data_IF_102163522522
#
_entry.id   IF_102163522522
#
_cell.length_a   1.000
_cell.length_b   1.000
_cell.length_c   1.000
_cell.angle_alpha   90.00
_cell.angle_beta   90.00
_cell.angle_gamma   90.00
#
_symmetry.space_group_name_H-M   'P 1'
#
loop_
_entity.id
_entity.type
_entity.pdbx_description
1 polymer ?
#
# COMPACT_ATOMS: atom_id res chain seq x y z
N UNK A 1 20.02 12.29 7.66
CA UNK A 1 19.97 10.79 7.98
C UNK A 1 18.76 10.57 7.50
N UNK A 2 17.82 9.74 6.44
CA UNK A 2 16.66 8.86 6.08
C UNK A 2 16.21 8.33 7.35
N UNK A 3 14.87 8.75 8.22
CA UNK A 3 14.24 7.04 8.85
C UNK A 3 14.03 6.50 7.90
N UNK A 4 13.72 5.25 9.13
CA UNK A 4 14.07 3.82 8.51
C UNK A 4 12.81 3.42 7.68
N UNK A 5 11.59 4.48 7.75
CA UNK A 5 10.60 4.42 7.21
C UNK A 5 10.34 5.34 5.60
N UNK A 6 11.31 5.80 5.96
CA UNK A 6 11.84 6.65 4.23
C UNK A 6 12.31 6.05 3.50
N UNK A 7 13.31 5.37 4.02
CA UNK A 7 14.26 4.45 3.31
C UNK A 7 13.31 2.96 2.77
N UNK A 8 12.43 2.30 3.63
CA UNK A 8 11.54 1.50 2.64
C UNK A 8 10.87 2.08 1.81
N UNK A 9 10.28 3.19 1.83
CA UNK A 9 9.03 3.90 0.68
C UNK A 9 10.29 4.44 -0.29
N UNK A 10 11.38 4.68 -0.44
CA UNK A 10 12.44 4.66 -1.36
C UNK A 10 12.38 3.99 -2.22
N UNK A 11 12.53 2.61 -1.60
CA UNK A 11 12.71 0.94 -2.21
C UNK A 11 11.29 0.77 -2.97
N UNK A 12 10.37 1.49 -3.04
CA UNK A 12 9.10 1.37 -3.25
C UNK A 12 9.19 1.56 -4.84
N UNK A 13 8.56 1.21 -6.19
CA UNK A 13 8.55 1.57 -7.42
C UNK A 13 7.38 2.49 -7.17
N UNK A 14 7.62 3.74 -7.55
CA UNK A 14 6.47 5.28 -7.08
C UNK A 14 4.94 4.71 -8.11
N UNK A 15 4.94 3.92 -8.82
CA UNK A 15 3.52 3.52 -9.37
C UNK A 15 2.60 2.21 -8.31
N UNK A 16 3.41 1.66 -7.27
CA UNK A 16 3.16 1.16 -6.32
C UNK A 16 2.49 1.69 -4.83
N UNK A 17 3.34 2.89 -4.42
CA UNK A 17 2.87 3.88 -3.53
C UNK A 17 1.16 4.29 -3.75
N UNK A 18 0.32 4.17 -2.92
CA UNK A 18 -0.80 4.54 -2.94
C UNK A 18 -1.66 5.28 -1.48
N UNK A 19 -1.89 6.11 -1.19
CA UNK A 19 -2.63 6.46 0.02
C UNK A 19 -4.36 6.38 0.00
N UNK A 20 -5.08 6.46 1.43
CA UNK A 20 -7.06 7.06 1.40
C UNK A 20 -7.10 8.44 1.58
N UNK A 21 -8.39 8.20 0.64
CA UNK A 21 -8.88 9.37 1.33
C UNK A 21 -9.56 9.90 2.78
N UNK A 22 -8.86 8.69 3.48
CA UNK A 22 -9.27 8.68 4.66
C UNK A 22 -7.42 9.22 5.22
N UNK A 23 -6.88 8.45 5.04
CA UNK A 23 -5.67 9.54 5.57
C UNK A 23 -5.36 10.62 4.85
N UNK A 24 -5.39 11.53 3.76
CA UNK A 24 -5.92 12.73 3.53
C UNK A 24 -6.86 13.45 4.37
N UNK A 25 -8.11 12.84 4.23
CA UNK A 25 -8.35 13.81 5.71
C UNK A 25 -7.90 13.97 6.97
N UNK A 26 -7.38 12.95 7.68
CA UNK A 26 -6.75 13.55 8.51
C UNK A 26 -5.72 14.35 8.73
N UNK A 27 -4.72 14.27 7.40
CA UNK A 27 -3.73 14.84 7.21
C UNK A 27 -4.70 16.55 7.46
N UNK A 28 -5.06 16.95 6.59
CA UNK A 28 -5.96 18.04 6.39
C UNK A 28 -6.33 18.37 7.68
N UNK A 29 -6.78 17.55 8.01
CA UNK A 29 -7.45 17.94 9.72
C UNK A 29 -6.98 18.82 10.64
N UNK A 30 -5.47 17.83 10.29
CA UNK A 30 -4.21 18.65 11.08
C UNK A 30 -3.52 19.25 10.99
N UNK A 31 -3.88 20.19 9.99
CA UNK A 31 -3.64 21.28 9.23
C UNK A 31 -4.16 22.35 9.41
N UNK A 32 -6.03 22.05 9.38
CA UNK A 32 -7.04 22.63 10.29
C UNK A 32 -7.00 23.35 11.18
N UNK A 33 -6.52 22.21 11.99
CA UNK A 33 -6.55 22.95 13.78
C UNK A 33 -5.07 23.45 14.08
N UNK A 34 -4.60 24.06 13.21
CA UNK A 34 -3.30 24.52 13.45
C UNK A 34 -3.66 26.31 13.43
N UNK A 35 -2.97 27.06 14.32
CA UNK A 35 -3.30 28.67 14.03
C UNK A 35 -2.87 28.88 13.32
N UNK A 36 -3.41 30.09 12.67
CA UNK A 36 -3.29 30.61 10.93
C UNK A 36 -2.04 31.57 11.23
N UNK A 37 -0.90 31.17 10.61
CA UNK A 37 0.37 31.74 9.78
C UNK A 37 1.45 31.04 9.62
N UNK A 38 2.94 31.50 9.82
CA UNK A 38 3.53 30.83 8.51
C UNK A 38 3.94 29.46 9.11
N UNK A 39 3.79 28.84 10.04
CA UNK A 39 3.67 26.81 10.32
C UNK A 39 2.74 26.68 9.32
N UNK A 40 1.20 27.00 9.24
CA UNK A 40 0.38 26.83 9.11
C UNK A 40 0.14 26.38 7.02
N UNK A 41 0.62 27.72 6.57
CA UNK A 41 0.77 28.09 5.65
C UNK A 41 2.03 27.15 4.64
N UNK A 42 3.61 26.79 5.72
CA UNK A 42 4.66 26.10 4.95
C UNK A 42 4.31 24.71 4.76
N UNK A 43 3.28 24.01 5.97
CA UNK A 43 2.86 22.90 5.91
C UNK A 43 1.44 22.26 4.71
N UNK A 44 1.16 23.33 5.03
CA UNK A 44 -0.37 23.38 3.69
C UNK A 44 0.28 23.41 2.24
N UNK A 45 1.26 24.12 2.10
CA UNK A 45 1.75 24.53 0.65
C UNK A 45 2.84 23.39 0.39
N UNK A 46 3.52 22.39 1.39
CA UNK A 46 4.12 21.08 1.13
C UNK A 46 3.22 19.87 1.31
N UNK A 47 2.12 19.89 1.95
CA UNK A 47 1.06 19.01 1.24
C UNK A 47 0.34 18.85 0.03
N UNK A 48 0.27 20.11 -0.42
CA UNK A 48 -0.99 20.33 -1.44
C UNK A 48 -0.23 19.24 -2.81
N UNK A 49 1.08 19.19 -3.14
CA UNK A 49 1.74 18.70 -4.15
C UNK A 49 1.37 17.44 -4.47
N UNK A 50 2.05 16.71 -2.89
CA UNK A 50 1.92 15.42 -2.82
C UNK A 50 0.54 15.11 -2.88
N UNK A 51 -0.65 15.26 -2.81
CA UNK A 51 -1.73 14.82 -3.28
C UNK A 51 -2.01 15.30 -4.92
N UNK A 52 -1.76 16.62 -5.32
CA UNK A 52 -2.28 16.54 -6.77
C UNK A 52 -0.97 16.06 -7.53
N UNK A 53 -0.31 15.87 -7.09
CA UNK A 53 0.62 15.81 -8.34
C UNK A 53 1.80 14.29 -7.80
N UNK A 54 2.62 14.02 -6.40
CA UNK A 54 3.04 12.97 -6.32
C UNK A 54 2.26 11.69 -6.16
N UNK A 55 0.65 11.91 -5.83
CA UNK A 55 -0.34 10.48 -5.64
C UNK A 55 -1.50 11.05 -6.63
N UNK A 56 -1.22 11.97 -7.96
CA UNK A 56 -2.17 12.18 -8.40
C UNK A 56 -3.01 10.52 -9.75
N UNK A 57 -4.71 10.35 -8.73
CA UNK A 57 -4.90 9.10 -9.21
C UNK A 57 -4.28 7.75 -8.56
N UNK A 58 -4.03 8.00 -7.40
CA UNK A 58 -3.29 6.63 -5.90
C UNK A 58 -3.60 7.27 -5.12
N UNK A 59 -4.86 8.41 -4.71
CA UNK A 59 -5.63 8.56 -3.57
C UNK A 59 -6.81 7.49 -3.86
N UNK A 60 -7.26 6.17 -3.27
CA UNK A 60 -8.09 5.56 -2.70
C UNK A 60 -8.68 5.84 -1.99
N UNK A 61 -10.71 6.18 -2.89
CA UNK A 61 -11.48 6.80 -2.12
C UNK A 61 -12.62 5.32 -0.93
N UNK A 62 -13.06 5.66 0.00
CA UNK A 62 -14.03 4.54 0.65
C UNK A 62 -15.28 4.87 -0.39
N UNK A 63 -15.20 3.98 -1.07
CA UNK A 63 -16.35 3.76 -2.13
C UNK A 63 -17.57 2.81 -1.83
N UNK A 64 -18.03 1.67 -2.95
CA UNK A 64 -19.33 0.87 -2.53
C UNK A 64 -18.66 -0.53 -2.31
N UNK A 65 -17.48 -0.83 -2.70
CA UNK A 65 -16.70 -1.94 -2.55
C UNK A 65 -15.93 -1.80 -1.28
N UNK A 66 -15.52 -0.64 -0.78
CA UNK A 66 -15.02 -0.51 0.77
C UNK A 66 -16.12 -0.62 1.20
N UNK A 67 -17.47 -0.08 1.19
CA UNK A 67 -18.32 0.20 2.13
C UNK A 67 -18.54 -1.39 2.46
N UNK A 68 -18.50 -2.34 1.91
CA UNK A 68 -19.11 -3.80 1.97
C UNK A 68 -17.99 -4.40 2.90
N UNK A 69 -16.76 -4.06 2.40
CA UNK A 69 -15.49 -4.74 3.13
C UNK A 69 -15.78 -4.72 4.67
N UNK A 70 -15.60 -3.25 4.99
CA UNK A 70 -15.88 -2.53 6.58
C UNK A 70 -16.95 -2.97 6.57
N UNK A 71 -18.46 -2.99 6.19
CA UNK A 71 -19.16 -3.75 7.24
C UNK A 71 -19.17 -5.32 7.82
N UNK A 72 -18.16 -6.01 6.68
CA UNK A 72 -17.69 -7.82 7.27
C UNK A 72 -16.81 -7.11 8.47
N UNK A 73 -15.54 -6.33 7.80
CA UNK A 73 -14.81 -6.19 9.03
C UNK A 73 -15.26 -5.72 10.49
N UNK A 74 -15.59 -4.60 10.52
CA UNK A 74 -16.21 -4.19 11.87
C UNK A 74 -17.18 -5.32 12.62
N UNK A 75 -17.99 -6.11 11.92
CA UNK A 75 -18.83 -6.92 12.43
C UNK A 75 -17.86 -8.13 13.12
N UNK A 76 -17.13 -8.71 12.33
CA UNK A 76 -16.30 -9.58 12.65
C UNK A 76 -15.17 -9.06 14.01
N UNK A 77 -14.43 -8.23 13.81
CA UNK A 77 -14.08 -7.74 14.94
C UNK A 77 -14.63 -7.57 16.11
N UNK A 78 -15.56 -6.64 15.73
CA UNK A 78 -16.79 -6.84 17.22
C UNK A 78 -16.82 -8.00 17.82
N UNK A 79 -17.16 -9.31 17.22
CA UNK A 79 -17.73 -10.57 17.35
C UNK A 79 -16.46 -11.20 18.33
N UNK A 80 -15.41 -10.90 17.63
CA UNK A 80 -14.03 -11.48 18.44
C UNK A 80 -13.67 -10.66 19.94
N UNK A 81 -14.62 -9.88 19.87
CA UNK A 81 -14.23 -9.07 21.38
C UNK A 81 -13.55 -7.86 20.92
N UNK A 82 -13.01 -7.79 19.69
CA UNK A 82 -11.32 -7.01 19.49
C UNK A 82 -11.95 -5.81 18.63
N UNK A 83 -13.28 -4.75 18.58
CA UNK A 83 -12.95 -3.85 17.99
C UNK A 83 -12.12 -2.97 17.52
N UNK A 84 -12.70 -2.32 16.55
CA UNK A 84 -11.64 -1.71 15.70
C UNK A 84 -12.11 -0.10 15.35
N UNK A 85 -11.30 0.86 15.34
CA UNK A 85 -11.91 2.30 15.53
C UNK A 85 -12.67 2.82 13.56
N UNK A 86 -13.26 3.65 13.65
CA UNK A 86 -13.99 3.61 12.34
C UNK A 86 -12.46 4.30 11.83
N UNK A 87 -11.73 4.95 11.76
CA UNK A 87 -11.01 5.36 10.27
C UNK A 87 -10.17 4.05 9.97
N UNK A 88 -9.34 3.19 11.14
CA UNK A 88 -8.74 2.13 10.91
C UNK A 88 -9.43 1.17 9.82
N UNK A 89 -10.64 0.70 10.08
CA UNK A 89 -11.31 -0.07 9.45
C UNK A 89 -11.89 0.97 8.19
N UNK A 90 -12.38 1.64 8.09
CA UNK A 90 -11.84 2.03 6.68
C UNK A 90 -11.02 2.14 5.79
N UNK A 91 -9.72 2.71 6.51
CA UNK A 91 -8.19 1.87 5.78
C UNK A 91 -8.04 0.31 5.52
N UNK A 92 -8.38 -0.50 6.18
CA UNK A 92 -8.64 -1.63 6.23
C UNK A 92 -9.55 -2.03 4.94
N UNK A 93 -10.75 -1.06 4.95
CA UNK A 93 -11.46 -1.68 3.73
C UNK A 93 -11.24 -1.47 2.56
N UNK A 94 -10.76 -0.33 2.41
CA UNK A 94 -10.17 0.37 0.73
C UNK A 94 -8.83 -0.79 0.71
N UNK A 95 -8.01 -1.53 1.56
CA UNK A 95 -7.06 -1.88 1.31
C UNK A 95 -7.25 -3.40 0.93
N UNK A 96 -8.34 -3.86 1.64
CA UNK A 96 -8.78 -5.67 1.25
C UNK A 96 -9.63 -5.40 0.10
N UNK A 97 -10.31 -4.30 -0.27
CA UNK A 97 -11.26 -4.10 -1.37
C UNK A 97 -10.35 -3.73 -2.36
N UNK A 98 -9.47 -3.34 -2.81
CA UNK A 98 -8.25 -3.06 -4.00
C UNK A 98 -7.26 -4.48 -3.87
N UNK A 99 -7.23 -5.10 -3.26
CA UNK A 99 -5.84 -6.59 -2.60
C UNK A 99 -5.06 -5.57 -2.39
N UNK A 100 -4.66 -4.45 -1.95
CA UNK A 100 -3.32 -3.72 -1.37
C UNK A 100 -2.90 -4.30 -0.14
N UNK A 101 -1.81 -4.32 0.26
CA UNK A 101 -1.36 -4.30 1.52
C UNK A 101 -0.86 -2.92 2.10
N UNK A 102 -1.34 -2.74 3.67
CA UNK A 102 -1.35 -1.30 4.44
C UNK A 102 0.31 -1.75 4.91
N UNK A 103 0.83 -0.39 4.73
CA UNK A 103 1.70 -0.53 5.16
C UNK A 103 1.81 0.98 6.99
N UNK A 104 1.76 -0.25 8.05
CA UNK A 104 1.98 0.87 9.46
C UNK A 104 2.99 0.46 10.20
N UNK A 105 2.90 0.90 11.16
CA UNK A 105 3.85 0.82 12.44
C UNK A 105 2.61 -0.16 13.44
N UNK A 106 2.00 0.34 13.33
CA UNK A 106 0.11 0.09 14.28
C UNK A 106 -0.27 -1.52 14.19
N UNK A 107 0.64 -2.18 13.87
CA UNK A 107 0.19 -3.78 13.38
C UNK A 107 -0.88 -4.39 14.10
N UNK A 108 -0.91 -4.29 15.22
CA UNK A 108 -2.27 -4.74 16.61
C UNK A 108 -3.34 -4.11 15.93
N UNK A 109 -3.67 -2.79 15.35
CA UNK A 109 -4.57 -2.50 15.10
C UNK A 109 -5.16 -2.95 13.73
N UNK A 110 -4.71 -3.35 13.55
CA UNK A 110 -4.71 -3.98 11.88
C UNK A 110 -5.39 -5.69 11.81
N UNK A 111 -4.85 -5.98 13.37
CA UNK A 111 -5.32 -7.38 12.92
C UNK A 111 -6.30 -7.86 12.86
N UNK A 112 -6.70 -9.10 12.56
CA UNK A 112 -7.67 -9.98 12.22
C UNK A 112 -8.98 -9.33 10.83
N UNK A 113 -8.56 -8.31 10.58
CA UNK A 113 -8.64 -7.42 9.56
C UNK A 113 -8.43 -8.17 7.87
N UNK A 114 -8.15 -9.18 7.73
CA UNK A 114 -8.08 -9.34 6.31
C UNK A 114 -7.13 -8.64 5.55
N UNK A 115 -6.82 -7.94 5.87
CA UNK A 115 -5.53 -6.98 5.02
C UNK A 115 -4.00 -7.57 5.28
N UNK A 116 -3.54 -7.70 4.09
CA UNK A 116 -2.23 -7.50 4.44
C UNK A 116 -1.25 -6.97 5.07
N UNK A 117 -0.82 -7.14 5.73
CA UNK A 117 0.02 -5.20 6.81
C UNK A 117 1.35 -6.12 6.35
N UNK A 118 2.44 -4.65 6.01
CA UNK A 118 3.75 -5.00 6.09
C UNK A 118 3.84 -3.70 6.75
N UNK A 119 5.06 -4.14 7.95
CA UNK A 119 5.80 -2.98 8.86
C UNK A 119 7.16 -2.42 8.59
N UNK A 120 7.33 -0.88 7.97
CA UNK A 120 8.34 -0.36 7.12
C UNK A 120 9.47 -0.32 7.82
N UNK A 121 8.81 -0.54 9.64
CA UNK A 121 10.42 -0.45 10.01
C UNK A 121 11.37 -1.81 10.23
N UNK A 122 10.32 -2.37 9.76
CA UNK A 122 11.24 -3.92 9.71
C UNK A 122 11.98 -4.20 8.77
N UNK A 123 12.17 -3.26 7.93
CA UNK A 123 13.01 -3.03 6.62
C UNK A 123 14.45 -2.86 7.45
N UNK A 124 15.40 -3.82 6.75
CA UNK A 124 16.45 -3.55 6.82
C UNK A 124 16.74 -3.18 5.64
N UNK A 125 17.54 -2.27 5.02
CA UNK A 125 18.05 -2.31 3.99
C UNK A 125 19.30 -2.57 3.97
N UNK A 126 19.65 -3.58 3.74
CA UNK A 126 20.86 -4.20 3.30
C UNK A 126 22.21 -3.28 2.74
N UNK A 127 22.88 -2.31 3.78
CA UNK A 127 24.26 -1.76 3.27
C UNK A 127 25.02 -3.21 2.75
N UNK A 128 24.57 -2.91 0.90
CA UNK A 128 25.95 -4.03 0.47
C UNK A 128 25.70 -3.42 -1.04
N UNK A 129 27.06 -2.17 -1.44
CA UNK A 129 27.12 -2.13 -2.70
C UNK A 129 27.05 -3.51 -3.06
N UNK A 130 26.50 -3.81 -4.29
CA UNK A 130 26.93 -5.44 -5.24
C UNK A 130 28.15 -4.90 -5.40
N UNK A 131 28.84 -5.59 -5.52
CA UNK A 131 30.29 -5.94 -5.95
C UNK A 131 30.33 -5.93 -7.50
N UNK A 132 30.78 -4.46 -8.14
CA UNK A 132 31.01 -4.44 -9.71
C UNK A 132 31.30 -5.67 -10.20
N UNK A 133 30.87 -6.16 -10.80
CA UNK A 133 31.15 -7.39 -11.95
C UNK A 133 32.48 -6.37 -12.70
N UNK A 134 33.92 -6.85 -11.97
CA UNK A 134 35.19 -6.40 -12.77
C UNK A 134 35.20 -7.62 -13.72
N UNK A 135 35.48 -6.85 -15.22
CA UNK A 135 35.48 -8.20 -16.08
C UNK A 135 36.69 -8.35 -16.52
N UNK A 136 37.31 -9.52 -15.46
CA UNK A 136 38.41 -10.08 -15.93
C UNK A 136 38.61 -11.58 -16.43
N UNK A 137 38.76 -11.92 -17.08
CA UNK A 137 38.93 -12.41 -18.04
C UNK A 137 39.31 -13.97 -17.94
N UNK A 138 38.70 -15.19 -17.89
CA UNK A 138 39.32 -16.53 -18.19
C UNK A 138 38.46 -17.48 -18.95
N UNK A 139 38.40 -17.95 -20.03
CA UNK A 139 37.62 -18.50 -20.53
C UNK A 139 38.22 -20.02 -20.53
N UNK A 140 36.83 -20.77 -20.07
CA UNK A 140 36.84 -22.12 -20.96
C UNK A 140 35.08 -22.65 -20.88
N UNK A 141 35.08 -23.20 -22.10
CA UNK A 141 33.37 -23.45 -22.49
C UNK A 141 32.99 -25.06 -21.99
N UNK A 142 31.94 -25.16 -22.26
CA UNK A 142 30.34 -25.21 -22.35
C UNK A 142 29.26 -25.88 -21.97
N UNK A 143 28.16 -25.18 -22.33
CA UNK A 143 26.52 -25.62 -22.09
C UNK A 143 25.62 -25.82 -20.67
N UNK A 144 24.80 -25.18 -20.79
CA UNK A 144 23.49 -25.46 -21.17
C UNK A 144 22.78 -24.13 -21.30
N UNK A 145 21.80 -24.21 -22.23
CA UNK A 145 20.47 -25.03 -23.40
C UNK A 145 19.68 -23.88 -22.29
N UNK A 146 19.17 -22.79 -23.73
CA UNK A 146 17.85 -22.19 -23.93
C UNK A 146 17.00 -23.20 -23.63
N UNK A 147 16.12 -23.09 -22.57
CA UNK A 147 14.84 -23.47 -22.57
C UNK A 147 13.50 -22.27 -22.63
N UNK A 148 13.50 -22.06 -23.88
CA UNK A 148 11.91 -22.21 -24.65
C UNK A 148 11.11 -23.21 -24.14
N UNK A 149 10.24 -22.62 -23.40
CA UNK A 149 8.72 -23.79 -23.68
C UNK A 149 8.23 -23.06 -23.32
N UNK A 150 7.06 -22.34 -23.86
CA UNK A 150 5.52 -22.13 -23.63
C UNK A 150 4.76 -23.86 -23.16
N UNK A 151 3.92 -23.75 -22.52
CA UNK A 151 2.29 -23.94 -22.66
C UNK A 151 1.76 -24.19 -21.81
N UNK A 152 0.22 -23.74 -22.25
CA UNK A 152 -0.89 -23.77 -21.27
C UNK A 152 -1.43 -23.25 -20.41
N UNK A 153 -1.97 -22.23 -20.30
CA UNK A 153 -3.25 -22.18 -20.64
C UNK A 153 -4.36 -22.82 -19.34
N UNK A 154 -4.91 -22.61 -18.51
CA UNK A 154 -6.59 -22.61 -17.88
C UNK A 154 -6.84 -21.19 -17.48
N UNK A 155 -7.77 -20.46 -17.84
CA UNK A 155 -9.26 -21.26 -18.23
C UNK A 155 -10.26 -19.84 -18.14
N UNK A 156 -11.13 -20.00 -19.33
CA UNK A 156 -12.50 -19.57 -18.93
C UNK A 156 -12.46 -18.08 -18.84
N UNK A 157 -13.00 -17.43 -20.09
CA UNK A 157 -14.04 -16.06 -20.32
C UNK A 157 -15.07 -17.48 -19.87
N UNK A 158 -16.10 -15.99 -19.71
CA UNK A 158 -17.71 -15.97 -19.76
C UNK A 158 -18.21 -16.50 -18.45
N UNK A 159 -19.06 -15.72 -17.50
CA UNK A 159 -20.59 -16.34 -17.13
C UNK A 159 -21.57 -15.03 -17.50
N UNK A 160 -22.51 -15.31 -18.07
CA UNK A 160 -23.31 -14.06 -18.10
C UNK A 160 -24.67 -14.78 -16.87
N UNK A 161 -24.92 -14.29 -16.23
CA UNK A 161 -26.66 -14.93 -15.84
C UNK A 161 -27.77 -14.24 -15.40
N UNK A 162 -28.48 -13.95 -15.94
CA UNK A 162 -29.81 -14.00 -16.12
C UNK A 162 -30.56 -13.43 -14.65
N UNK A 163 -31.50 -12.46 -14.47
CA UNK A 163 -33.00 -12.16 -13.68
C UNK A 163 -33.52 -13.13 -12.51
N UNK A 164 -34.22 -12.01 -12.28
CA UNK A 164 -35.16 -11.92 -11.11
C UNK A 164 -35.30 -13.40 -9.76
N UNK A 165 -34.97 -13.21 -8.61
CA UNK A 165 -36.66 -13.03 -7.77
C UNK A 165 -36.34 -11.64 -6.50
#
# INVERSE_FOLDING_TARGET
MPTISSAWLAAQPAAAVFTTTVTEAEILHGLALLPSGRRRQALEAAVRPIFAEDLAGRVLAFDRDAAQSYAAIAAHRRAIGRPISQFDAQIAAIAVSRGASIATRNVADFADTGAVIVNPWDFRALDEALPSCEAGASATRPTKRCIQSETASAGARSFTSTSAA
#
